data_IF_819421963132
#
_entry.id   IF_819421963132
#
_cell.length_a   1.000
_cell.length_b   1.000
_cell.length_c   1.000
_cell.angle_alpha   90.00
_cell.angle_beta   90.00
_cell.angle_gamma   90.00
#
_symmetry.space_group_name_H-M   'P 1'
#
loop_
_entity.id
_entity.type
_entity.pdbx_description
1 polymer ?
#
# COMPACT_ATOMS: atom_id res chain seq x y z
N UNK A 1 91.42 56.76 -24.89
CA UNK A 1 91.10 55.70 -23.97
C UNK A 1 89.71 55.55 -23.50
N UNK A 2 88.77 54.95 -24.27
CA UNK A 2 87.56 54.80 -24.12
C UNK A 2 87.10 53.62 -23.38
N UNK A 3 86.57 53.86 -21.81
CA UNK A 3 86.18 53.15 -20.92
C UNK A 3 84.84 52.57 -21.03
N UNK A 4 83.81 51.36 -21.49
CA UNK A 4 83.13 50.76 -21.86
C UNK A 4 82.79 50.47 -20.41
N UNK A 5 81.38 51.04 -19.59
CA UNK A 5 80.98 50.03 -18.37
C UNK A 5 79.91 49.38 -19.24
N UNK A 6 80.44 48.15 -18.62
CA UNK A 6 78.90 46.80 -18.65
C UNK A 6 77.93 47.05 -18.01
N UNK A 7 76.87 47.12 -18.02
CA UNK A 7 75.82 47.12 -16.99
C UNK A 7 75.46 45.68 -17.46
N UNK A 8 74.92 45.06 -15.74
CA UNK A 8 74.21 43.54 -15.63
C UNK A 8 72.87 44.14 -15.43
N UNK A 9 72.10 43.88 -16.36
CA UNK A 9 70.66 43.16 -15.79
C UNK A 9 70.40 41.99 -15.47
N UNK A 10 70.44 42.15 -14.45
CA UNK A 10 70.19 40.67 -12.92
C UNK A 10 68.50 40.50 -13.23
N UNK A 11 68.12 39.72 -13.94
CA UNK A 11 66.66 38.78 -14.15
C UNK A 11 66.79 38.41 -12.85
N UNK A 12 65.19 39.02 -12.22
CA UNK A 12 64.43 38.26 -11.25
C UNK A 12 63.62 36.92 -11.10
N UNK A 13 64.27 35.97 -11.56
CA UNK A 13 63.12 34.60 -12.06
C UNK A 13 62.38 34.46 -10.90
N UNK A 14 60.97 34.85 -10.90
CA UNK A 14 60.02 34.69 -9.94
C UNK A 14 59.41 33.35 -10.51
N UNK A 15 59.81 32.46 -9.31
CA UNK A 15 59.29 31.15 -9.39
C UNK A 15 57.54 31.20 -8.39
N UNK A 16 57.07 31.31 -9.99
CA UNK A 16 55.54 31.06 -9.91
C UNK A 16 55.27 29.55 -8.93
N UNK A 17 55.44 29.61 -7.68
CA UNK A 17 54.86 28.56 -6.84
C UNK A 17 53.58 28.10 -7.44
N UNK A 18 53.23 27.06 -8.25
CA UNK A 18 52.03 26.55 -8.64
C UNK A 18 51.69 25.54 -7.26
N UNK A 19 50.84 26.24 -6.41
CA UNK A 19 50.22 25.35 -5.31
C UNK A 19 49.25 24.62 -6.22
N UNK A 20 49.35 23.41 -5.98
CA UNK A 20 48.54 22.08 -6.43
C UNK A 20 47.04 22.80 -5.77
N UNK A 21 46.13 23.15 -6.58
CA UNK A 21 44.69 23.28 -6.16
C UNK A 21 43.81 22.18 -6.14
N UNK A 22 43.91 21.35 -4.65
CA UNK A 22 43.40 19.82 -4.91
C UNK A 22 42.03 20.50 -4.81
N UNK A 23 41.35 19.60 -6.20
CA UNK A 23 40.35 19.81 -6.95
C UNK A 23 39.41 18.98 -5.28
N UNK A 24 38.47 19.78 -4.80
CA UNK A 24 37.15 18.94 -4.24
C UNK A 24 36.72 17.68 -4.30
N UNK A 25 36.71 16.72 -3.87
CA UNK A 25 36.09 15.61 -4.42
C UNK A 25 35.23 15.25 -3.35
N UNK A 26 33.84 14.89 -4.01
CA UNK A 26 32.35 14.62 -3.79
C UNK A 26 32.87 13.43 -2.91
N UNK A 27 32.51 13.59 -1.02
CA UNK A 27 32.33 12.48 -0.46
C UNK A 27 31.31 12.99 0.61
N UNK A 28 31.39 11.72 1.57
CA UNK A 28 30.38 12.12 2.48
C UNK A 28 31.49 12.77 4.11
N UNK A 29 30.50 13.40 4.90
CA UNK A 29 31.58 13.88 6.13
C UNK A 29 30.01 13.79 7.19
N UNK A 30 30.77 13.94 8.20
CA UNK A 30 30.16 13.37 9.58
C UNK A 30 30.47 14.57 10.81
N UNK A 31 29.77 15.20 11.17
CA UNK A 31 30.40 15.67 12.58
C UNK A 31 29.26 15.52 14.07
N UNK A 32 29.16 16.38 14.90
CA UNK A 32 28.34 16.08 15.91
C UNK A 32 26.95 16.32 15.41
N UNK A 33 26.83 16.99 14.65
CA UNK A 33 25.02 17.25 14.18
C UNK A 33 24.38 16.05 13.53
N UNK A 34 25.64 15.60 11.92
CA UNK A 34 24.64 14.87 11.32
C UNK A 34 25.88 14.31 10.47
N UNK A 35 25.29 13.72 9.29
CA UNK A 35 26.12 13.28 7.84
C UNK A 35 25.60 14.29 6.59
N UNK A 36 26.54 14.58 5.71
CA UNK A 36 26.29 15.86 4.91
C UNK A 36 27.03 15.16 3.83
N UNK A 37 27.00 15.54 2.53
CA UNK A 37 27.83 14.92 1.17
C UNK A 37 27.97 16.62 0.48
N UNK A 38 29.57 16.68 0.23
CA UNK A 38 30.40 17.44 -0.36
C UNK A 38 30.21 17.22 -1.89
N UNK A 39 30.17 18.17 -3.03
CA UNK A 39 30.17 18.42 -4.04
C UNK A 39 31.91 18.64 -4.66
N UNK A 40 32.21 18.00 -5.66
CA UNK A 40 33.56 19.04 -6.45
C UNK A 40 33.88 19.77 -6.67
N UNK A 41 32.53 20.97 -6.55
CA UNK A 41 33.00 22.27 -6.62
C UNK A 41 33.33 23.17 -5.35
N UNK A 42 33.23 21.98 -4.19
CA UNK A 42 33.31 22.57 -2.67
C UNK A 42 31.92 22.70 -2.09
N UNK A 43 30.87 22.98 -2.99
CA UNK A 43 29.85 23.03 -2.29
C UNK A 43 29.03 21.62 -1.62
N UNK A 44 27.75 21.78 -0.84
CA UNK A 44 26.89 19.79 -0.39
C UNK A 44 25.61 20.56 -1.17
N UNK A 45 25.16 19.36 -0.64
CA UNK A 45 23.43 19.13 -0.97
C UNK A 45 23.11 20.02 0.62
N UNK A 46 21.52 20.84 0.10
CA UNK A 46 20.94 21.31 1.33
C UNK A 46 19.47 21.75 0.42
N UNK A 47 18.40 20.97 1.15
CA UNK A 47 17.10 21.54 0.82
C UNK A 47 16.53 20.62 -0.45
N UNK A 48 17.45 19.62 -0.65
CA UNK A 48 16.94 18.28 -1.45
C UNK A 48 16.80 17.42 -1.55
N UNK A 49 16.57 16.32 -2.57
CA UNK A 49 16.71 14.87 -2.72
C UNK A 49 17.61 15.03 -3.65
N UNK A 50 18.39 13.91 -3.58
CA UNK A 50 19.94 13.84 -4.26
C UNK A 50 20.54 12.10 -4.44
N UNK A 51 20.97 11.57 -5.19
CA UNK A 51 21.20 9.91 -5.91
C UNK A 51 22.75 10.36 -5.92
N UNK A 52 23.33 9.57 -4.54
CA UNK A 52 24.40 9.19 -4.50
C UNK A 52 25.01 7.70 -4.57
N UNK A 53 25.85 7.41 -5.21
CA UNK A 53 26.07 6.06 -5.92
C UNK A 53 24.62 4.88 -5.91
N UNK A 54 23.64 5.63 -6.65
CA UNK A 54 22.79 4.64 -6.89
C UNK A 54 21.43 4.42 -6.45
N UNK A 55 21.64 5.54 -5.22
CA UNK A 55 20.86 5.28 -3.84
C UNK A 55 20.30 6.92 -3.46
N UNK A 56 18.88 7.03 -3.29
CA UNK A 56 18.10 8.46 -2.80
C UNK A 56 18.50 8.99 -1.55
N UNK A 57 18.82 10.16 -1.14
CA UNK A 57 18.77 10.37 0.05
C UNK A 57 17.88 11.99 -0.06
N UNK A 58 17.89 12.42 1.16
CA UNK A 58 16.92 13.83 1.38
C UNK A 58 18.00 14.55 2.80
N UNK A 59 18.51 15.72 1.95
CA UNK A 59 19.01 17.04 3.22
C UNK A 59 17.97 18.16 3.48
N UNK A 60 18.21 18.65 4.49
CA UNK A 60 17.80 19.34 5.25
C UNK A 60 18.21 20.82 4.56
N UNK A 61 17.77 21.98 4.64
CA UNK A 61 18.21 23.26 4.86
C UNK A 61 19.36 23.54 4.84
N UNK A 62 20.33 22.77 6.09
CA UNK A 62 21.52 23.20 6.38
C UNK A 62 22.53 22.33 5.38
N UNK A 63 22.09 21.40 5.29
CA UNK A 63 22.60 20.30 4.37
C UNK A 63 23.13 18.97 5.13
N UNK A 64 22.67 18.79 6.28
CA UNK A 64 22.61 17.24 6.90
C UNK A 64 21.36 16.49 6.15
N UNK A 65 22.01 15.17 5.88
CA UNK A 65 20.94 13.92 5.44
C UNK A 65 19.69 13.40 6.98
N UNK A 66 18.81 13.74 6.17
CA UNK A 66 17.52 13.21 6.89
C UNK A 66 17.43 12.05 6.73
N UNK A 67 16.83 11.30 8.04
CA UNK A 67 16.09 9.85 7.90
C UNK A 67 14.88 9.67 8.48
N UNK A 68 14.57 8.55 8.68
CA UNK A 68 13.10 8.12 9.09
C UNK A 68 11.75 8.67 8.06
N UNK A 69 10.67 9.53 8.57
CA UNK A 69 9.74 9.18 8.08
C UNK A 69 9.61 11.04 7.19
N UNK A 70 9.71 11.18 6.20
CA UNK A 70 9.97 12.52 5.10
C UNK A 70 8.75 12.86 4.45
N UNK A 71 8.60 13.94 4.23
CA UNK A 71 7.39 14.46 3.89
C UNK A 71 7.96 14.90 2.28
N UNK A 72 8.12 13.90 1.08
CA UNK A 72 8.25 14.29 -0.14
C UNK A 72 7.96 15.58 -0.58
N UNK A 73 6.52 15.70 -1.00
CA UNK A 73 5.72 16.79 -1.60
C UNK A 73 4.75 16.40 -0.99
N UNK A 74 3.82 18.14 -1.39
CA UNK A 74 1.98 18.30 -0.97
C UNK A 74 1.78 18.90 -2.04
N UNK A 75 0.44 18.81 -2.39
CA UNK A 75 -0.12 19.29 -3.41
C UNK A 75 -1.61 19.64 -2.77
N UNK A 76 -1.94 21.02 -2.85
CA UNK A 76 -3.12 21.60 -2.49
C UNK A 76 -3.99 21.00 -4.11
N UNK A 77 -5.21 19.57 -4.04
CA UNK A 77 -5.86 19.03 -4.64
C UNK A 77 -7.71 20.08 -4.93
N UNK A 78 -8.11 20.45 -5.65
CA UNK A 78 -9.34 21.10 -5.58
C UNK A 78 -10.64 20.51 -5.35
N UNK A 79 -10.25 18.79 -5.53
CA UNK A 79 -11.51 17.39 -5.28
C UNK A 79 -10.73 17.09 -4.11
N UNK A 80 -9.66 16.72 -3.50
CA UNK A 80 -8.79 15.52 -2.64
C UNK A 80 -8.69 16.50 -1.75
N UNK A 81 -8.35 18.05 -1.33
CA UNK A 81 -7.79 18.72 -0.34
C UNK A 81 -6.50 18.51 -0.45
N UNK A 82 -5.37 18.53 0.79
CA UNK A 82 -4.05 18.53 0.79
C UNK A 82 -3.83 16.89 0.66
N UNK A 83 -2.90 16.64 -0.45
CA UNK A 83 -2.22 15.25 -0.52
C UNK A 83 -0.93 15.30 -0.25
N UNK A 84 -0.56 14.83 0.44
CA UNK A 84 0.67 14.63 0.91
C UNK A 84 1.55 13.11 0.58
N UNK A 85 2.42 13.39 -0.11
CA UNK A 85 3.62 12.19 0.13
C UNK A 85 4.51 11.97 0.94
N UNK A 86 4.56 10.61 1.60
CA UNK A 86 5.82 10.68 2.71
C UNK A 86 6.75 9.27 1.76
N UNK A 87 8.15 9.34 2.35
CA UNK A 87 9.11 8.10 1.65
C UNK A 87 9.59 8.02 3.29
N UNK A 88 10.40 6.89 3.22
CA UNK A 88 11.06 6.48 4.70
C UNK A 88 12.66 6.52 4.51
N UNK A 89 12.96 7.27 5.18
CA UNK A 89 15.14 7.02 5.03
C UNK A 89 15.62 6.25 5.35
N UNK A 90 16.28 5.56 5.57
CA UNK A 90 17.31 4.53 6.71
C UNK A 90 17.63 5.34 8.03
N UNK A 91 17.25 4.69 9.11
CA UNK A 91 17.65 5.49 10.16
C UNK A 91 19.28 5.58 10.65
N UNK A 92 19.73 4.53 9.47
CA UNK A 92 21.17 4.42 9.86
C UNK A 92 21.81 4.79 8.82
N UNK A 93 21.66 4.83 7.62
CA UNK A 93 22.15 5.04 6.80
C UNK A 93 21.89 6.05 5.69
N UNK A 94 20.35 6.33 6.18
CA UNK A 94 19.95 7.70 4.96
C UNK A 94 19.57 7.21 3.91
N UNK A 95 19.74 6.23 3.08
CA UNK A 95 19.19 6.16 2.27
C UNK A 95 17.24 5.60 1.96
N UNK A 96 16.43 6.09 0.88
CA UNK A 96 15.39 6.36 0.72
C UNK A 96 14.89 4.50 0.69
N UNK A 97 14.22 4.05 1.47
CA UNK A 97 13.95 2.46 0.98
C UNK A 97 12.48 2.57 0.23
N UNK A 98 12.62 1.53 -0.51
CA UNK A 98 11.60 1.20 -1.49
C UNK A 98 11.37 -0.47 -1.41
N UNK A 99 10.61 -1.17 -2.17
CA UNK A 99 9.24 -2.08 -1.52
C UNK A 99 9.08 -2.61 -0.85
N UNK A 100 8.65 -3.40 -0.26
CA UNK A 100 8.54 -3.90 1.44
C UNK A 100 8.68 -3.57 2.02
N UNK A 101 8.10 -2.83 3.64
CA UNK A 101 9.52 -2.67 4.92
C UNK A 101 8.46 -2.88 5.55
N UNK A 102 9.37 -3.13 6.87
CA UNK A 102 8.90 -3.58 7.96
C UNK A 102 9.02 -2.63 9.03
N UNK A 103 7.90 -1.47 9.55
CA UNK A 103 8.29 -0.28 10.53
C UNK A 103 7.78 -0.46 11.62
N UNK A 104 8.66 -0.32 12.56
CA UNK A 104 8.06 -0.64 14.34
C UNK A 104 6.65 -1.73 13.81
N UNK A 105 6.83 -2.90 13.43
CA UNK A 105 5.55 -3.84 13.25
C UNK A 105 5.09 -3.38 12.11
N UNK A 106 4.79 -2.43 11.84
CA UNK A 106 3.83 -2.22 10.60
C UNK A 106 4.54 -2.47 9.38
N UNK A 107 3.45 -2.88 8.31
CA UNK A 107 4.17 -3.25 6.66
C UNK A 107 3.40 -2.57 6.38
N UNK A 108 4.42 -1.79 5.05
CA UNK A 108 4.45 -0.17 3.86
C UNK A 108 4.87 -0.92 2.78
N UNK A 109 4.60 -0.41 1.66
CA UNK A 109 5.14 -0.55 0.59
C UNK A 109 5.54 0.50 -0.02
N UNK A 110 7.00 0.60 -0.99
CA UNK A 110 7.72 2.23 -1.27
C UNK A 110 7.61 2.10 -2.26
N UNK A 111 7.07 2.68 -3.55
CA UNK A 111 7.50 2.97 -5.12
C UNK A 111 8.48 3.83 -4.99
N UNK A 112 8.38 5.15 -5.03
CA UNK A 112 9.23 6.75 -4.85
C UNK A 112 8.25 6.92 -3.25
N UNK A 113 7.38 6.71 -3.15
CA UNK A 113 6.59 7.25 -1.69
C UNK A 113 6.04 5.68 -1.43
N UNK A 114 5.65 6.19 -0.11
CA UNK A 114 4.49 5.33 0.66
C UNK A 114 3.24 5.09 -0.43
N UNK A 115 2.82 3.87 -0.37
CA UNK A 115 1.61 3.84 -1.33
C UNK A 115 0.55 3.32 -0.38
N UNK A 116 -1.08 3.81 -0.67
CA UNK A 116 -2.49 4.42 0.01
C UNK A 116 -3.06 3.48 -0.81
N UNK A 117 -4.76 3.24 -0.37
CA UNK A 117 -5.59 2.28 -0.54
C UNK A 117 -5.85 1.09 -1.41
N UNK A 118 -6.52 0.61 -2.61
CA UNK A 118 -6.24 -0.41 -2.62
C UNK A 118 -4.99 -0.51 -3.79
N UNK A 119 -3.95 -1.69 -3.78
CA UNK A 119 -2.83 -1.51 -4.68
C UNK A 119 -2.77 -2.93 -5.58
N UNK A 120 -2.64 -3.32 -6.35
CA UNK A 120 -2.18 -4.60 -6.76
C UNK A 120 -0.50 -4.17 -7.39
N UNK A 121 -0.16 -5.48 -6.39
CA UNK A 121 1.69 -5.61 -6.25
C UNK A 121 1.74 -6.73 -7.10
N UNK A 122 1.98 -7.30 -8.34
CA UNK A 122 2.77 -8.68 -8.44
C UNK A 122 1.38 -9.55 -8.59
N UNK A 123 0.35 -9.15 -9.58
CA UNK A 123 -1.08 -9.66 -9.12
C UNK A 123 -1.89 -9.81 -8.01
N UNK A 124 -1.18 -9.84 -7.23
CA UNK A 124 -2.05 -9.69 -5.70
C UNK A 124 -2.77 -8.32 -4.97
N UNK A 125 -3.65 -8.24 -4.71
CA UNK A 125 -4.65 -7.35 -4.09
C UNK A 125 -3.70 -6.59 -2.40
N UNK A 126 -3.65 -5.24 -2.01
CA UNK A 126 -3.95 -4.95 -0.79
C UNK A 126 -4.43 -4.08 -0.83
N UNK A 127 -3.93 -3.72 0.22
CA UNK A 127 -4.94 -2.35 1.07
C UNK A 127 -3.94 -1.38 2.33
N UNK A 128 -3.49 -0.56 1.85
CA UNK A 128 -3.23 0.57 2.95
C UNK A 128 -3.96 1.84 2.94
N UNK A 129 -3.76 1.91 4.03
CA UNK A 129 -4.32 3.09 5.09
C UNK A 129 -4.08 4.12 4.82
N UNK A 130 -5.25 5.38 3.98
CA UNK A 130 -5.13 6.42 3.21
C UNK A 130 -4.19 7.52 4.08
N UNK A 131 -4.14 7.12 5.33
CA UNK A 131 -3.56 8.52 6.43
C UNK A 131 -2.47 7.48 6.77
N UNK A 132 -2.31 6.81 7.65
CA UNK A 132 -1.18 6.02 8.51
C UNK A 132 -0.18 4.91 7.23
N UNK A 133 -0.52 4.78 6.06
CA UNK A 133 0.19 4.44 4.75
C UNK A 133 0.25 2.67 5.23
N UNK A 134 0.20 2.45 6.60
CA UNK A 134 0.19 0.99 6.78
C UNK A 134 -0.77 -0.48 6.16
N UNK A 135 -0.08 -1.50 5.86
CA UNK A 135 -1.22 -2.30 5.11
C UNK A 135 -1.76 -2.79 6.14
N UNK A 136 -2.97 -3.22 5.66
CA UNK A 136 -4.22 -3.57 6.27
C UNK A 136 -4.29 -4.93 6.67
N UNK A 137 -4.94 -5.63 7.41
CA UNK A 137 -5.45 -6.95 7.14
C UNK A 137 -6.17 -6.87 8.26
N UNK A 138 -7.31 -8.25 8.01
CA UNK A 138 -8.51 -8.75 8.52
C UNK A 138 -9.42 -7.63 7.76
N UNK A 139 -10.59 -7.55 8.20
CA UNK A 139 -12.25 -6.94 7.89
C UNK A 139 -11.55 -5.39 7.43
N UNK A 140 -11.91 -4.94 5.93
CA UNK A 140 -11.73 -3.53 5.91
C UNK A 140 -12.63 -3.17 4.92
N UNK A 141 -13.51 -2.24 5.75
CA UNK A 141 -14.72 -1.40 4.93
C UNK A 141 -14.36 0.03 3.73
N UNK A 142 -15.06 -0.35 2.90
CA UNK A 142 -14.72 0.82 2.10
C UNK A 142 -15.56 1.36 1.65
N UNK A 143 -15.75 2.95 1.93
CA UNK A 143 -16.76 3.77 1.37
C UNK A 143 -16.50 4.31 0.00
N UNK A 144 -17.13 4.23 -1.42
CA UNK A 144 -17.10 4.53 -2.40
C UNK A 144 -18.48 4.90 -2.70
N UNK A 145 -18.16 5.95 -2.77
CA UNK A 145 -19.67 7.70 -3.60
C UNK A 145 -21.14 6.78 -3.14
N UNK A 146 -21.75 5.74 -3.33
CA UNK A 146 -23.01 4.93 -3.03
C UNK A 146 -23.06 3.95 -2.68
N UNK A 147 -21.92 3.52 -2.59
CA UNK A 147 -22.01 1.91 -1.52
C UNK A 147 -20.87 1.52 -0.52
N UNK A 148 -21.23 1.05 0.42
CA UNK A 148 -20.28 0.55 1.55
C UNK A 148 -19.72 -0.68 1.28
N UNK A 149 -18.24 -1.25 1.12
CA UNK A 149 -18.48 -2.84 0.36
C UNK A 149 -17.48 -3.31 1.83
N UNK A 150 -17.31 -4.28 1.83
CA UNK A 150 -16.62 -5.18 3.10
C UNK A 150 -15.18 -5.96 1.85
N UNK A 151 -14.51 -5.71 2.38
CA UNK A 151 -13.37 -7.31 2.19
C UNK A 151 -12.35 -7.49 3.42
N UNK A 152 -11.87 -8.58 2.88
CA UNK A 152 -11.03 -9.46 3.92
C UNK A 152 -9.52 -9.77 3.27
N UNK A 153 -8.75 -9.30 4.37
CA UNK A 153 -7.59 -9.12 3.71
C UNK A 153 -6.74 -10.15 4.47
N UNK A 154 -6.03 -11.24 4.31
CA UNK A 154 -5.18 -12.30 5.26
C UNK A 154 -4.60 -11.85 6.39
N UNK A 155 -4.26 -12.52 7.27
CA UNK A 155 -3.87 -11.91 8.78
C UNK A 155 -2.32 -11.98 8.19
N UNK A 156 -1.96 -12.65 7.48
CA UNK A 156 -0.32 -13.13 7.67
C UNK A 156 0.45 -12.44 6.48
N UNK A 157 -0.22 -12.20 5.12
CA UNK A 157 0.38 -11.88 4.32
C UNK A 157 -0.48 -10.44 3.64
N UNK A 158 -1.58 -10.08 4.15
CA UNK A 158 -2.41 -9.19 3.73
C UNK A 158 -2.83 -8.89 2.02
N UNK A 159 -2.71 -10.33 1.85
CA UNK A 159 -3.58 -10.35 0.65
C UNK A 159 -4.89 -10.28 0.53
N UNK A 160 -5.52 -9.80 -0.44
CA UNK A 160 -7.16 -9.39 -0.58
C UNK A 160 -7.79 -10.99 -0.57
N UNK A 161 -8.59 -11.53 0.31
CA UNK A 161 -8.93 -12.62 -0.33
C UNK A 161 -10.22 -12.65 -0.97
N UNK A 162 -10.35 -13.78 -1.97
CA UNK A 162 -11.88 -13.89 -3.06
C UNK A 162 -12.25 -15.05 -2.68
N UNK A 163 -13.77 -15.46 -3.59
CA UNK A 163 -14.26 -17.03 -3.09
C UNK A 163 -14.61 -17.45 -2.35
N UNK A 164 -14.96 -18.27 -1.91
CA UNK A 164 -15.65 -19.08 -0.77
C UNK A 164 -14.51 -18.82 0.49
N UNK A 165 -15.01 -18.50 1.43
CA UNK A 165 -13.98 -18.01 2.70
C UNK A 165 -14.73 -18.21 4.16
N UNK A 166 -14.30 -19.20 4.77
CA UNK A 166 -14.40 -19.83 6.35
C UNK A 166 -13.12 -18.84 7.41
N UNK A 167 -13.79 -17.99 7.69
CA UNK A 167 -13.40 -16.66 8.61
C UNK A 167 -14.29 -16.64 10.04
N UNK A 168 -13.67 -16.89 11.24
CA UNK A 168 -14.45 -17.32 12.43
C UNK A 168 -15.64 -18.37 13.01
N UNK A 169 -15.66 -19.00 11.58
CA UNK A 169 -16.18 -20.49 12.01
C UNK A 169 -17.61 -19.94 11.19
N UNK A 170 -17.70 -18.67 10.53
CA UNK A 170 -18.66 -18.15 9.27
C UNK A 170 -18.13 -18.31 8.44
N UNK A 171 -19.09 -18.77 7.13
CA UNK A 171 -18.81 -18.56 5.47
C UNK A 171 -19.41 -17.59 4.76
N UNK A 172 -18.62 -16.74 4.10
CA UNK A 172 -18.66 -15.93 3.23
C UNK A 172 -18.05 -16.04 1.95
N UNK A 173 -18.51 -15.11 0.73
CA UNK A 173 -18.28 -15.29 -0.73
C UNK A 173 -17.87 -13.32 -0.93
N UNK A 174 -16.18 -14.03 -1.13
CA UNK A 174 -15.87 -12.65 -1.59
C UNK A 174 -15.90 -12.54 -3.66
N UNK A 175 -16.31 -11.70 -4.02
CA UNK A 175 -17.05 -11.54 -5.15
C UNK A 175 -15.70 -10.41 -5.99
N UNK A 176 -15.76 -9.69 -7.18
CA UNK A 176 -15.08 -8.82 -7.77
C UNK A 176 -15.33 -7.46 -6.67
N UNK A 177 -16.22 -7.48 -6.04
CA UNK A 177 -16.75 -6.06 -5.58
C UNK A 177 -16.51 -6.07 -3.64
N UNK A 178 -16.27 -7.52 -3.24
CA UNK A 178 -15.73 -7.56 -1.90
C UNK A 178 -16.56 -8.46 -1.58
N UNK A 179 -17.16 -8.85 -0.25
CA UNK A 179 -17.94 -9.69 0.60
C UNK A 179 -19.67 -9.45 -0.25
N UNK A 180 -19.93 -10.56 -0.71
CA UNK A 180 -21.14 -10.71 -1.28
C UNK A 180 -22.13 -10.94 0.03
N UNK A 181 -23.12 -9.76 -0.59
CA UNK A 181 -24.88 -9.57 0.43
C UNK A 181 -26.03 -9.74 -0.25
N UNK A 182 -27.03 -10.23 0.34
CA UNK A 182 -28.46 -10.41 -0.58
C UNK A 182 -28.49 -12.03 -1.05
N UNK A 183 -29.35 -11.89 -1.97
CA UNK A 183 -29.42 -13.05 -3.09
C UNK A 183 -28.55 -12.81 -4.07
N UNK A 184 -27.62 -13.88 -4.34
CA UNK A 184 -26.63 -14.06 -5.18
C UNK A 184 -26.48 -15.32 -5.86
N UNK A 185 -26.36 -15.36 -7.31
CA UNK A 185 -25.92 -16.49 -8.10
C UNK A 185 -24.33 -16.96 -8.47
N UNK A 186 -23.96 -18.13 -7.39
CA UNK A 186 -22.72 -18.56 -7.83
C UNK A 186 -22.52 -20.15 -8.58
N UNK A 187 -22.32 -19.97 -9.55
CA UNK A 187 -21.66 -21.49 -10.03
C UNK A 187 -23.05 -21.90 -10.59
N UNK A 188 -24.37 -21.49 -11.05
CA UNK A 188 -25.21 -21.61 -11.02
C UNK A 188 -26.20 -22.25 -10.14
N UNK A 189 -25.71 -22.11 -8.81
CA UNK A 189 -26.25 -21.74 -7.28
C UNK A 189 -27.12 -20.51 -6.61
N UNK A 190 -28.17 -20.92 -6.25
CA UNK A 190 -28.25 -19.71 -5.93
C UNK A 190 -28.00 -19.42 -3.62
N UNK A 191 -27.36 -18.20 -3.29
CA UNK A 191 -27.47 -18.59 -1.93
C UNK A 191 -28.23 -17.32 -1.59
N UNK A 192 -27.80 -16.95 -0.28
CA UNK A 192 -28.23 -15.51 0.29
C UNK A 192 -27.29 -15.32 1.63
N UNK A 193 -26.67 -13.76 1.45
CA UNK A 193 -26.02 -13.74 2.50
C UNK A 193 -26.65 -12.34 3.31
N UNK A 194 -26.29 -12.32 4.65
CA UNK A 194 -26.81 -11.38 5.42
C UNK A 194 -26.41 -9.99 4.98
N UNK A 195 -27.73 -8.90 4.86
CA UNK A 195 -26.99 -7.57 4.36
C UNK A 195 -25.92 -7.19 4.99
N UNK A 196 -26.07 -7.21 6.32
CA UNK A 196 -25.22 -6.25 7.20
C UNK A 196 -24.06 -7.08 7.33
N UNK A 197 -23.93 -8.36 7.77
CA UNK A 197 -23.21 -8.80 8.30
C UNK A 197 -22.18 -10.03 6.91
N UNK A 198 -22.45 -9.74 6.05
CA UNK A 198 -22.36 -10.86 4.54
C UNK A 198 -22.16 -12.41 4.90
N UNK A 199 -22.69 -12.57 6.06
CA UNK A 199 -22.74 -14.06 6.56
C UNK A 199 -23.61 -15.27 5.61
N UNK A 200 -22.83 -16.19 5.26
CA UNK A 200 -23.90 -16.77 4.27
C UNK A 200 -25.21 -17.61 5.18
N UNK A 201 -25.63 -17.64 4.77
CA UNK A 201 -27.40 -18.27 5.74
C UNK A 201 -28.02 -19.71 5.03
N UNK A 202 -28.09 -20.48 6.44
CA UNK A 202 -28.52 -21.73 6.24
C UNK A 202 -30.00 -21.66 6.73
N UNK A 203 -30.73 -22.99 6.50
CA UNK A 203 -31.64 -23.54 6.67
C UNK A 203 -33.01 -22.12 6.22
N UNK A 204 -33.96 -22.51 7.11
CA UNK A 204 -35.22 -21.18 6.65
C UNK A 204 -35.16 -20.27 6.45
N UNK A 205 -35.37 -19.05 5.32
CA UNK A 205 -35.52 -17.86 4.95
C UNK A 205 -36.86 -17.51 4.70
N UNK A 206 -37.34 -16.57 5.20
CA UNK A 206 -38.52 -15.64 4.40
C UNK A 206 -38.08 -14.05 4.05
N UNK A 207 -37.84 -14.14 2.65
CA UNK A 207 -37.44 -12.82 1.91
C UNK A 207 -38.61 -12.35 1.43
N UNK A 208 -39.31 -11.39 2.37
CA UNK A 208 -40.39 -10.49 1.67
C UNK A 208 -41.80 -11.41 2.25
N UNK A 209 -42.51 -11.72 1.14
CA UNK A 209 -43.31 -12.90 1.25
C UNK A 209 -43.62 -14.55 0.49
N UNK A 210 -42.08 -14.32 0.23
CA UNK A 210 -42.13 -16.05 0.03
C UNK A 210 -41.17 -16.57 1.18
N UNK A 211 -41.25 -17.92 1.02
CA UNK A 211 -40.48 -18.73 1.89
C UNK A 211 -38.96 -19.94 1.23
N UNK A 212 -37.93 -19.52 1.66
CA UNK A 212 -37.09 -20.11 1.21
C UNK A 212 -36.16 -21.19 2.37
N UNK A 213 -35.60 -22.24 1.89
CA UNK A 213 -34.50 -23.17 2.29
C UNK A 213 -33.06 -22.89 1.87
N UNK A 214 -32.15 -22.61 1.78
CA UNK A 214 -30.85 -23.03 1.88
C UNK A 214 -30.34 -23.97 2.94
N UNK A 215 -30.30 -25.22 1.71
CA UNK A 215 -30.40 -26.42 2.30
C UNK A 215 -28.19 -26.39 2.79
N UNK A 216 -28.31 -26.91 4.30
CA UNK A 216 -27.11 -27.29 4.64
C UNK A 216 -26.42 -28.07 3.85
N UNK A 217 -27.18 -29.38 3.63
CA UNK A 217 -26.49 -30.55 2.65
C UNK A 217 -26.48 -29.97 1.86
N UNK A 218 -26.28 -29.02 0.69
CA UNK A 218 -25.72 -28.27 -0.46
C UNK A 218 -24.80 -26.77 -0.30
N UNK A 219 -24.17 -26.93 0.88
CA UNK A 219 -23.49 -25.66 0.97
C UNK A 219 -24.04 -24.84 1.52
N UNK A 220 -25.47 -24.37 1.70
CA UNK A 220 -26.34 -23.24 1.86
C UNK A 220 -27.40 -22.88 0.85
N UNK A 221 -26.83 -23.87 -0.29
CA UNK A 221 -27.76 -23.41 -1.70
C UNK A 221 -29.14 -23.45 -1.67
N UNK A 222 -29.57 -22.55 -2.22
CA UNK A 222 -31.48 -22.51 -2.19
C UNK A 222 -32.01 -23.89 -2.31
N UNK A 223 -32.52 -24.91 -1.97
CA UNK A 223 -33.26 -25.97 -2.50
C UNK A 223 -34.19 -25.18 -3.87
N UNK A 224 -33.93 -25.69 -4.85
CA UNK A 224 -34.52 -25.16 -6.20
C UNK A 224 -35.03 -26.37 -6.73
N UNK A 225 -36.33 -26.45 -7.64
CA UNK A 225 -36.86 -27.26 -8.56
C UNK A 225 -36.68 -28.67 -8.02
N UNK A 226 -36.88 -28.82 -6.35
CA UNK A 226 -36.77 -30.26 -5.58
C UNK A 226 -37.74 -30.23 -4.61
N UNK A 227 -37.93 -31.65 -3.89
CA UNK A 227 -38.58 -31.69 -2.86
C UNK A 227 -37.64 -32.03 -1.40
N UNK A 228 -37.68 -31.61 -0.67
CA UNK A 228 -36.93 -32.27 0.76
C UNK A 228 -37.71 -32.37 1.64
N UNK A 229 -37.35 -33.46 2.41
CA UNK A 229 -37.84 -33.62 3.60
C UNK A 229 -37.15 -33.03 5.12
N UNK A 230 -37.30 -32.20 5.75
CA UNK A 230 -37.23 -30.99 6.69
C UNK A 230 -37.90 -31.60 7.37
N UNK A 231 -36.86 -32.04 9.03
CA UNK A 231 -37.99 -32.40 10.08
C UNK A 231 -38.89 -33.52 10.01
N UNK A 232 -39.11 -34.34 9.05
CA UNK A 232 -40.05 -35.37 8.78
C UNK A 232 -41.16 -34.63 8.06
N UNK A 233 -41.38 -33.65 7.48
CA UNK A 233 -42.28 -32.73 6.80
C UNK A 233 -42.03 -32.57 5.21
N UNK A 234 -42.42 -33.04 4.18
CA UNK A 234 -41.54 -33.18 3.15
C UNK A 234 -42.28 -31.48 2.65
N UNK A 235 -41.26 -30.92 1.66
CA UNK A 235 -41.18 -29.58 1.39
C UNK A 235 -41.11 -29.39 0.00
N UNK A 236 -41.99 -28.89 -0.91
CA UNK A 236 -41.32 -28.64 -2.53
C UNK A 236 -41.06 -27.34 -2.74
N UNK A 237 -40.32 -27.11 -3.84
CA UNK A 237 -39.44 -25.82 -4.07
C UNK A 237 -39.79 -25.79 -5.39
N UNK A 238 -40.25 -24.19 -6.07
CA UNK A 238 -39.99 -24.36 -7.65
C UNK A 238 -38.48 -23.70 -8.31
N UNK A 239 -38.11 -23.60 -9.45
CA UNK A 239 -37.08 -23.65 -10.17
C UNK A 239 -36.66 -22.19 -9.49
N UNK A 240 -37.08 -21.04 -9.08
CA UNK A 240 -36.46 -19.51 -7.93
C UNK A 240 -36.15 -20.56 -6.49
N UNK A 241 -36.53 -21.33 -6.11
CA UNK A 241 -36.14 -21.84 -4.85
C UNK A 241 -37.62 -21.38 -3.94
N UNK A 242 -38.27 -21.02 -4.56
CA UNK A 242 -39.69 -20.62 -3.09
C UNK A 242 -40.53 -21.64 -3.08
N UNK A 243 -40.33 -21.72 -1.88
CA UNK A 243 -41.66 -22.99 -1.34
C UNK A 243 -42.68 -22.56 -1.90
N UNK A 244 -43.26 -23.81 -2.62
CA UNK A 244 -45.03 -24.15 -3.38
C UNK A 244 -45.48 -24.93 -2.58
N UNK A 245 -45.06 -25.90 -1.96
CA UNK A 245 -45.91 -26.71 -1.17
C UNK A 245 -45.17 -27.51 0.32
N UNK A 246 -45.90 -27.66 0.80
CA UNK A 246 -45.63 -28.78 2.41
C UNK A 246 -46.90 -29.39 2.34
N UNK A 247 -46.39 -30.85 2.10
CA UNK A 247 -47.53 -31.79 2.91
C UNK A 247 -46.82 -32.68 4.26
N UNK A 248 -47.53 -32.67 5.27
CA UNK A 248 -47.31 -33.48 6.49
C UNK A 248 -47.08 -34.85 6.54
#
# INVERSE_FOLDING_TARGET
MKKTTKFLLGGVLGILLLIPVSQAKADWHQDNVGWWYSLNNGSYYKNTEAKINGKWYKFDDRGYMMTGWQLIWERNDSRWGIIKNWSYFDPVNGDQKIGWQNIDGKWYYFQHSALKGSQNLDGKNYYFDPVNFDMQTGWVTREKASATRKYYYDLESGEQLSGWQDIDGKRYYFGEYGASSGRIYIEGKQYYFDSDTCELKIGWLELGKYKYYADPNDGGAFASNKTLIIDGVSYTFDYGGTLINNVP
#
